data_IF_606455897593
#
_entry.id   IF_606455897593
#
_cell.length_a   1.000
_cell.length_b   1.000
_cell.length_c   1.000
_cell.angle_alpha   90.00
_cell.angle_beta   90.00
_cell.angle_gamma   90.00
#
_symmetry.space_group_name_H-M   'P 1'
#
loop_
_entity.id
_entity.type
_entity.pdbx_description
1 polymer ?
#
# COMPACT_ATOMS: atom_id res chain seq x y z
N UNK A 1 13.67 -11.96 -15.09
CA UNK A 1 13.39 -12.37 -14.28
C UNK A 1 14.06 -11.51 -12.43
N UNK A 2 13.93 -10.95 -12.07
CA UNK A 2 14.67 -10.68 -10.37
C UNK A 2 14.45 -11.90 -9.84
N UNK A 3 16.29 -11.37 -8.99
CA UNK A 3 16.77 -12.67 -8.29
C UNK A 3 16.40 -12.57 -6.82
N UNK A 4 15.29 -11.87 -6.50
CA UNK A 4 14.99 -11.64 -5.04
C UNK A 4 13.58 -11.27 -4.79
N UNK A 5 12.52 -11.28 -4.09
CA UNK A 5 11.20 -10.81 -3.68
C UNK A 5 11.27 -9.16 -3.74
N UNK A 6 12.28 -8.79 -2.96
CA UNK A 6 12.56 -7.18 -3.06
C UNK A 6 13.16 -6.65 -4.73
N UNK A 7 14.00 -7.16 -5.35
CA UNK A 7 14.11 -6.66 -6.75
C UNK A 7 13.18 -7.12 -7.36
N UNK A 8 12.06 -7.97 -7.49
CA UNK A 8 10.72 -7.51 -7.88
C UNK A 8 9.93 -6.61 -7.60
N UNK A 9 9.89 -6.63 -6.37
CA UNK A 9 9.09 -5.29 -6.13
C UNK A 9 9.47 -3.65 -6.62
N UNK A 10 10.76 -3.74 -6.63
CA UNK A 10 11.54 -2.37 -7.06
C UNK A 10 10.95 -2.72 -8.75
N UNK A 11 11.60 -3.92 -9.17
CA UNK A 11 11.94 -3.33 -10.56
C UNK A 11 9.60 -3.32 -11.12
N UNK A 12 8.92 -3.84 -10.43
CA UNK A 12 7.37 -3.38 -10.68
C UNK A 12 6.97 -2.02 -10.47
N UNK A 13 7.95 -1.32 -9.33
CA UNK A 13 7.09 -0.02 -8.94
C UNK A 13 8.03 0.90 -10.41
N UNK A 14 9.41 0.60 -10.43
CA UNK A 14 10.07 1.11 -11.31
C UNK A 14 9.86 1.36 -12.97
N UNK A 15 9.68 0.27 -13.20
CA UNK A 15 9.35 -0.34 -15.01
C UNK A 15 8.10 -0.07 -15.18
N UNK A 16 7.16 -0.27 -13.84
CA UNK A 16 5.65 -0.88 -14.23
C UNK A 16 4.73 0.24 -13.57
N UNK A 17 5.11 0.98 -12.92
CA UNK A 17 4.37 1.72 -12.06
C UNK A 17 3.66 1.31 -11.18
N UNK A 18 3.41 -0.19 -10.33
CA UNK A 18 2.58 -0.94 -9.66
C UNK A 18 3.26 -1.01 -8.77
N UNK A 19 2.50 0.02 -7.56
CA UNK A 19 2.65 0.47 -6.23
C UNK A 19 1.53 -0.33 -5.74
N UNK A 20 1.73 -1.44 -4.75
CA UNK A 20 2.07 -2.25 -4.02
C UNK A 20 1.10 -2.14 -2.53
N UNK A 21 -0.17 -1.36 -1.98
CA UNK A 21 0.36 -0.87 -0.62
C UNK A 21 0.87 -2.01 0.49
N UNK A 22 0.82 -2.49 0.46
CA UNK A 22 1.34 -3.85 1.27
C UNK A 22 2.85 -4.11 1.36
N UNK A 23 3.34 -3.64 0.31
CA UNK A 23 4.83 -4.48 -0.32
C UNK A 23 5.76 -4.22 0.93
N UNK A 24 5.77 -3.12 1.66
CA UNK A 24 6.77 -2.89 3.01
C UNK A 24 6.28 -3.88 3.48
N UNK A 25 5.55 -4.42 4.13
CA UNK A 25 5.24 -5.79 4.69
C UNK A 25 6.10 -6.97 4.26
N UNK A 26 6.05 -7.47 2.73
CA UNK A 26 6.32 -8.66 2.54
C UNK A 26 8.05 -8.44 2.17
N UNK A 27 8.92 -7.27 2.49
CA UNK A 27 10.25 -7.46 2.03
C UNK A 27 10.84 -8.11 2.90
N UNK A 28 12.28 -8.18 3.05
CA UNK A 28 12.99 -9.13 3.61
C UNK A 28 13.15 -8.74 5.24
N UNK A 29 12.71 -6.93 5.46
CA UNK A 29 13.14 -6.61 6.21
C UNK A 29 11.83 -4.97 6.15
N UNK A 30 10.67 -6.05 6.87
CA UNK A 30 9.77 -4.30 6.98
C UNK A 30 9.90 -3.09 7.97
N UNK A 31 10.82 -3.75 8.95
CA UNK A 31 10.84 -2.93 9.82
C UNK A 31 11.61 -1.86 9.25
N UNK A 32 12.93 -1.52 8.98
CA UNK A 32 13.43 -0.68 7.79
C UNK A 32 13.20 -0.13 6.97
N UNK A 33 12.53 -0.91 6.06
CA UNK A 33 11.66 -0.50 4.98
C UNK A 33 10.73 0.91 5.61
N UNK A 34 9.77 0.33 6.65
CA UNK A 34 8.26 0.97 7.07
C UNK A 34 8.66 2.19 7.82
N UNK A 35 9.87 2.25 8.57
CA UNK A 35 10.76 3.68 9.33
C UNK A 35 11.36 4.07 8.53
N UNK A 36 12.22 3.65 7.66
CA UNK A 36 12.95 4.58 6.30
C UNK A 36 13.14 5.98 6.38
N UNK A 37 11.92 6.27 5.87
CA UNK A 37 11.34 7.65 5.74
C UNK A 37 10.58 8.29 6.86
N UNK A 38 10.39 7.89 7.90
CA UNK A 38 9.57 8.74 9.04
C UNK A 38 10.20 9.58 9.61
N UNK A 39 9.27 10.69 9.57
CA UNK A 39 9.85 12.11 9.87
C UNK A 39 9.44 12.27 11.44
N UNK A 40 7.85 11.50 11.86
CA UNK A 40 7.54 11.49 12.99
C UNK A 40 6.49 10.67 13.41
N UNK A 41 6.23 9.96 14.85
CA UNK A 41 6.01 9.06 15.07
C UNK A 41 5.12 9.10 16.77
N UNK A 42 3.73 8.84 16.03
CA UNK A 42 2.75 9.30 18.02
C UNK A 42 2.44 7.92 18.07
N UNK A 43 2.65 7.65 19.37
CA UNK A 43 1.79 6.63 20.07
C UNK A 43 0.32 6.85 20.86
N UNK A 44 -0.59 6.78 20.49
CA UNK A 44 -2.17 6.93 20.90
C UNK A 44 -2.43 6.03 22.16
N UNK A 45 -1.49 5.16 22.26
CA UNK A 45 -2.16 4.02 23.46
C UNK A 45 -3.06 3.00 22.99
N UNK A 46 -3.69 2.32 23.76
CA UNK A 46 -4.58 1.02 23.62
C UNK A 46 -5.93 1.69 23.15
N UNK A 47 -6.05 0.92 21.70
CA UNK A 47 -7.46 1.02 20.71
C UNK A 47 -8.10 -0.35 20.80
N UNK A 48 -9.46 -0.85 20.08
CA UNK A 48 -9.55 -1.80 19.54
C UNK A 48 -9.30 -1.91 18.35
N UNK A 49 -8.80 -2.87 17.99
CA UNK A 49 -9.46 -3.57 16.62
C UNK A 49 -9.40 -4.55 16.58
N UNK A 50 -10.43 -5.08 15.75
CA UNK A 50 -11.23 -6.75 15.19
C UNK A 50 -11.54 -7.60 16.49
N UNK A 51 -11.66 -7.35 17.42
CA UNK A 51 -11.75 -7.35 18.79
C UNK A 51 -10.86 -7.81 19.76
N UNK A 52 -9.59 -7.11 19.43
CA UNK A 52 -8.39 -6.71 19.73
C UNK A 52 -7.94 -5.74 20.89
N UNK A 53 -7.76 -5.97 21.49
CA UNK A 53 -6.65 -4.83 22.56
C UNK A 53 -5.60 -4.35 21.60
N UNK A 54 -5.14 -3.45 21.01
CA UNK A 54 -4.08 -2.82 20.46
C UNK A 54 -3.11 -1.92 20.43
N UNK A 55 -2.17 -1.87 20.40
CA UNK A 55 -1.11 -0.41 20.53
C UNK A 55 -1.15 -0.02 19.37
N UNK A 56 -1.66 1.32 19.00
CA UNK A 56 -2.38 2.34 18.06
C UNK A 56 -0.68 3.53 18.13
N UNK A 57 -0.63 2.85 16.64
CA UNK A 57 1.00 3.88 16.35
C UNK A 57 0.29 4.18 14.93
N UNK A 58 0.87 6.22 14.95
CA UNK A 58 1.16 7.03 13.33
C UNK A 58 1.97 7.24 13.48
N UNK A 59 2.24 7.29 11.90
CA UNK A 59 3.39 7.86 11.56
C UNK A 59 3.31 8.38 10.75
N UNK A 60 3.84 9.81 10.31
CA UNK A 60 3.66 10.60 8.84
C UNK A 60 5.31 10.54 8.55
N UNK A 61 5.15 10.52 6.90
CA UNK A 61 6.50 10.56 5.87
C UNK A 61 6.01 11.85 5.14
N UNK A 62 6.80 11.84 3.74
CA UNK A 62 6.92 12.98 3.03
C UNK A 62 5.49 13.17 2.42
N UNK A 63 5.20 11.66 1.41
CA UNK A 63 4.03 11.51 0.67
C UNK A 63 2.48 10.31 1.33
N UNK A 64 3.32 10.14 2.49
CA UNK A 64 1.93 9.52 3.12
C UNK A 64 2.45 8.80 4.62
N UNK A 65 1.20 9.45 5.19
CA UNK A 65 0.70 9.18 6.78
C UNK A 65 0.48 7.35 6.94
N UNK A 66 0.91 7.02 7.85
CA UNK A 66 0.03 5.47 7.87
C UNK A 66 -0.25 5.17 9.05
N UNK A 67 -1.14 4.18 9.94
CA UNK A 67 -1.27 4.13 11.16
C UNK A 67 -1.37 2.24 11.12
N UNK A 68 -0.62 2.29 12.39
CA UNK A 68 -0.95 0.00 12.66
C UNK A 68 -1.10 0.42 13.99
N UNK A 69 -1.79 -0.87 14.29
CA UNK A 69 -2.74 -1.38 15.22
C UNK A 69 -1.94 -3.14 15.54
N UNK A 70 -1.42 -2.83 16.70
CA UNK A 70 -0.37 -3.96 16.84
C UNK A 70 -1.23 -4.30 18.53
N UNK A 71 -1.80 -5.95 18.33
CA UNK A 71 -2.19 -6.57 19.31
C UNK A 71 -1.72 -6.35 20.20
N UNK A 72 -2.04 -6.09 21.49
CA UNK A 72 -1.54 -6.17 23.19
C UNK A 72 -1.27 -7.44 23.55
N UNK A 73 0.14 -8.30 24.44
CA UNK A 73 0.30 -9.47 24.87
C UNK A 73 1.32 -10.30 24.28
N UNK A 74 1.55 -11.46 24.54
CA UNK A 74 2.71 -12.18 24.37
C UNK A 74 2.97 -12.42 22.72
N UNK A 75 1.89 -12.02 21.85
CA UNK A 75 1.99 -11.96 20.37
C UNK A 75 1.30 -10.91 20.09
N UNK A 76 2.33 -9.65 19.16
CA UNK A 76 1.98 -8.63 18.77
C UNK A 76 1.86 -8.96 17.46
N UNK A 77 0.68 -8.85 16.84
CA UNK A 77 -0.03 -9.29 15.55
C UNK A 77 -0.56 -8.16 15.51
N UNK A 78 0.33 -7.57 13.78
CA UNK A 78 -0.43 -6.60 13.43
C UNK A 78 -2.23 -6.89 12.75
N UNK A 79 -3.07 -6.30 13.53
CA UNK A 79 -4.70 -6.43 13.01
C UNK A 79 -5.07 -5.05 12.20
N UNK A 80 -4.78 -4.12 11.94
CA UNK A 80 -5.32 -3.30 10.84
C UNK A 80 -4.08 -2.28 10.85
N UNK A 81 -4.05 -2.17 9.53
CA UNK A 81 -3.37 -1.28 8.80
C UNK A 81 -3.81 0.42 7.84
N UNK A 82 -3.35 1.29 8.01
CA UNK A 82 -4.06 2.59 7.45
C UNK A 82 -2.96 3.20 6.92
N UNK A 83 -3.22 3.58 5.42
CA UNK A 83 -2.31 4.37 4.99
C UNK A 83 -2.67 5.34 4.04
N UNK A 84 -2.52 6.62 4.53
CA UNK A 84 -3.65 7.62 3.73
C UNK A 84 -2.17 8.48 2.49
N UNK A 85 -2.38 8.61 1.83
CA UNK A 85 -1.83 9.20 0.48
C UNK A 85 -1.83 10.88 0.47
N UNK A 86 -0.95 11.82 0.68
CA UNK A 86 -1.05 12.67 0.61
C UNK A 86 -0.76 13.78 -0.50
N UNK A 87 0.08 13.27 -1.09
CA UNK A 87 0.13 13.44 -2.63
C UNK A 87 -0.90 13.57 -3.90
N UNK A 88 -1.92 12.82 -3.30
CA UNK A 88 -2.90 12.18 -4.50
C UNK A 88 -3.85 13.14 -4.16
N UNK A 89 -4.84 13.82 -5.37
CA UNK A 89 -6.24 14.49 -5.03
C UNK A 89 -7.17 13.51 -4.30
N UNK A 90 -8.17 14.53 -3.09
CA UNK A 90 -8.57 13.82 -2.51
C UNK A 90 -8.01 12.65 -1.22
N UNK A 91 -6.99 12.54 -1.39
CA UNK A 91 -5.66 12.15 -0.16
C UNK A 91 -6.49 10.68 -0.26
N UNK A 92 -6.04 9.69 -0.36
CA UNK A 92 -6.94 8.39 -0.73
C UNK A 92 -6.39 7.53 0.33
N UNK A 93 -7.38 6.86 1.09
CA UNK A 93 -6.74 5.81 1.73
C UNK A 93 -7.07 4.32 1.79
N UNK A 94 -5.97 3.38 2.26
CA UNK A 94 -5.96 2.49 1.81
C UNK A 94 -6.37 1.41 2.97
N UNK A 95 -7.00 0.51 3.87
CA UNK A 95 -7.06 0.17 5.05
C UNK A 95 -6.74 -1.74 4.57
N UNK A 96 -5.99 -2.13 5.46
CA UNK A 96 -5.87 -3.67 5.54
C UNK A 96 -6.37 -4.18 7.00
N UNK A 97 -7.20 -4.72 6.61
CA UNK A 97 -7.89 -5.48 7.91
C UNK A 97 -7.38 -7.08 8.07
N UNK A 98 -6.26 -7.44 8.59
CA UNK A 98 -5.69 -8.86 9.35
C UNK A 98 -6.36 -9.67 10.06
N UNK A 99 -6.79 -10.24 9.74
CA UNK A 99 -7.93 -11.04 10.70
C UNK A 99 -7.57 -12.50 10.92
N UNK A 100 -6.55 -13.42 9.90
CA UNK A 100 -6.29 -14.75 9.63
C UNK A 100 -4.70 -14.58 10.31
N UNK A 101 -3.54 -14.82 11.24
CA UNK A 101 -2.60 -15.03 10.98
C UNK A 101 -2.45 -16.94 11.48
N UNK A 102 -1.80 -17.28 10.45
CA UNK A 102 -1.42 -18.43 10.47
C UNK A 102 0.33 -18.75 10.64
N UNK A 103 0.73 -18.92 11.42
CA UNK A 103 2.09 -19.66 11.50
C UNK A 103 2.57 -21.02 11.40
N UNK A 104 1.83 -22.25 11.52
CA UNK A 104 1.36 -23.30 11.83
C UNK A 104 1.88 -23.84 9.98
N UNK A 105 1.46 -23.25 9.47
CA UNK A 105 1.16 -23.53 7.88
C UNK A 105 3.04 -23.37 6.83
N UNK A 106 3.38 -24.32 7.10
CA UNK A 106 4.10 -24.33 5.85
C UNK A 106 4.21 -24.25 4.49
N UNK A 107 4.72 -23.31 4.16
CA UNK A 107 4.58 -22.56 2.39
C UNK A 107 6.00 -23.29 1.96
N UNK A 108 5.23 -24.02 1.00
CA UNK A 108 6.74 -24.70 -0.41
C UNK A 108 6.84 -23.74 -1.19
N UNK A 109 7.76 -23.93 -2.29
CA UNK A 109 8.24 -23.24 -3.24
C UNK A 109 7.43 -23.48 -4.43
N UNK A 110 6.69 -24.48 -4.27
CA UNK A 110 5.25 -24.68 -5.35
C UNK A 110 4.06 -24.35 -5.42
N UNK A 111 4.11 -23.19 -4.07
CA UNK A 111 2.78 -22.53 -4.19
C UNK A 111 3.05 -21.40 -4.78
N UNK A 112 3.99 -20.78 -5.07
CA UNK A 112 4.65 -20.13 -5.61
C UNK A 112 4.65 -19.96 -7.06
N UNK A 113 4.37 -21.19 -8.09
CA UNK A 113 4.10 -21.52 -9.16
C UNK A 113 2.75 -21.25 -9.54
N UNK A 114 2.53 -20.41 -10.78
CA UNK A 114 1.48 -20.41 -11.02
C UNK A 114 1.09 -21.23 -12.40
N UNK A 115 0.40 -22.06 -11.88
CA UNK A 115 -0.65 -22.80 -13.31
C UNK A 115 -1.82 -22.36 -13.67
N UNK A 116 -1.56 -21.68 -15.07
CA UNK A 116 -2.42 -21.28 -15.65
C UNK A 116 -4.38 -22.29 -15.94
N UNK A 117 -5.38 -21.49 -15.43
CA UNK A 117 -6.66 -22.42 -15.34
C UNK A 117 -6.59 -22.73 -17.38
N UNK A 118 -7.40 -23.49 -17.17
CA UNK A 118 -7.84 -23.73 -18.62
C UNK A 118 -8.46 -22.76 -19.67
N UNK A 119 -8.11 -22.43 -20.03
CA UNK A 119 -8.54 -21.14 -21.05
C UNK A 119 -7.97 -19.84 -20.55
N UNK A 120 -6.99 -19.54 -19.92
CA UNK A 120 -6.26 -18.57 -19.56
C UNK A 120 -5.38 -17.81 -20.49
N UNK A 121 -5.35 -16.65 -21.00
CA UNK A 121 -4.79 -15.99 -21.69
C UNK A 121 -3.72 -15.24 -21.11
N UNK A 122 -2.81 -15.26 -21.22
CA UNK A 122 -1.30 -14.80 -20.78
C UNK A 122 -1.85 -12.85 -21.32
N UNK A 123 -1.87 -12.12 -20.00
CA UNK A 123 -1.43 -10.49 -20.33
C UNK A 123 -0.20 -9.78 -20.54
N UNK A 124 0.23 -9.34 -21.81
CA UNK A 124 1.86 -8.53 -21.65
C UNK A 124 1.84 -7.51 -20.56
N UNK A 125 2.80 -7.79 -20.03
CA UNK A 125 2.79 -6.44 -18.91
C UNK A 125 3.69 -5.30 -19.89
N UNK A 126 2.82 -4.17 -19.74
CA UNK A 126 3.56 -3.11 -20.88
C UNK A 126 4.34 -2.29 -19.66
N UNK A 127 5.66 -1.81 -20.36
CA UNK A 127 6.55 -0.80 -19.40
C UNK A 127 5.54 0.79 -19.33
N UNK A 128 5.77 1.39 -18.78
CA UNK A 128 5.02 3.16 -18.53
C UNK A 128 5.71 3.45 -20.10
N UNK A 129 4.87 3.82 -20.22
CA UNK A 129 5.69 5.05 -21.61
C UNK A 129 6.12 6.77 -20.87
N UNK A 130 6.78 7.04 -19.93
CA UNK A 130 6.61 8.45 -19.42
C UNK A 130 6.60 9.66 -20.58
N UNK A 131 5.02 10.05 -20.87
CA UNK A 131 4.88 10.78 -21.92
C UNK A 131 5.09 11.98 -20.87
N UNK A 132 6.22 12.95 -21.66
CA UNK A 132 6.67 14.19 -21.10
C UNK A 132 5.77 15.28 -21.21
N UNK A 133 4.79 15.75 -20.25
CA UNK A 133 3.85 16.59 -20.20
C UNK A 133 4.34 17.72 -20.56
N UNK A 134 3.29 18.16 -21.93
CA UNK A 134 3.44 19.29 -22.81
C UNK A 134 2.33 20.20 -22.22
N UNK A 135 3.37 21.56 -21.63
CA UNK A 135 2.58 22.48 -21.40
C UNK A 135 1.41 23.09 -21.45
N UNK A 136 0.12 23.18 -22.15
CA UNK A 136 -0.78 23.66 -21.87
C UNK A 136 -2.20 23.48 -22.20
N UNK A 137 -2.87 23.12 -21.10
CA UNK A 137 -4.61 24.20 -21.27
C UNK A 137 -5.18 25.28 -20.59
N UNK A 138 -5.08 26.91 -20.30
CA UNK A 138 -5.68 27.41 -19.27
C UNK A 138 -7.16 27.25 -19.47
N UNK A 139 -8.25 27.29 -18.26
CA UNK A 139 -9.26 26.91 -18.07
C UNK A 139 -9.81 28.34 -18.90
N UNK A 140 -10.60 27.47 -19.54
CA UNK A 140 -11.69 28.75 -20.68
C UNK A 140 -13.16 28.36 -20.45
N UNK A 141 -14.11 28.21 -19.49
CA UNK A 141 -15.42 29.12 -20.08
C UNK A 141 -15.98 29.02 -18.62
N UNK A 142 -17.01 30.22 -17.95
CA UNK A 142 -17.85 30.86 -17.43
C UNK A 142 -19.23 29.95 -17.21
N UNK A 143 -19.72 29.68 -16.24
CA UNK A 143 -21.26 29.18 -16.21
C UNK A 143 -21.81 30.22 -16.23
N UNK A 144 -22.79 29.85 -17.69
CA UNK A 144 -23.93 31.37 -17.23
C UNK A 144 -24.81 30.64 -16.40
N UNK A 145 -25.30 31.42 -15.47
CA UNK A 145 -26.96 30.77 -14.77
C UNK A 145 -27.78 31.51 -15.38
N UNK A 146 -28.76 30.01 -14.91
CA UNK A 146 -30.23 30.14 -15.54
C UNK A 146 -30.97 31.26 -14.83
N UNK A 147 -31.92 31.71 -15.70
CA UNK A 147 -33.23 33.15 -15.64
C UNK A 147 -34.00 32.45 -14.17
N UNK A 148 -34.28 32.65 -13.34
CA UNK A 148 -35.84 32.54 -12.66
C UNK A 148 -36.14 34.33 -12.06
N UNK A 149 -37.49 34.86 -13.19
CA UNK A 149 -38.47 35.58 -12.58
C UNK A 149 -39.12 36.34 -13.36
#
# INVERSE_FOLDING_TARGET
MPSSLDAMLDEMHDEYDIDLPLADLAVSDPYKHAVAKVESATYYGLAPALGYSCHHLAFRQENIDWQVWIQDGPQPLIRKLVITHKAEEGSPEFTALITHWDFAERISESDFVFEPPSGAVRIPLHREQHVAEQPNHAPTTALSSPKER
#
